data_IF_706400375005
#
_entry.id   IF_706400375005
#
_cell.length_a   1.000
_cell.length_b   1.000
_cell.length_c   1.000
_cell.angle_alpha   90.00
_cell.angle_beta   90.00
_cell.angle_gamma   90.00
#
_symmetry.space_group_name_H-M   'P 1'
#
loop_
_entity.id
_entity.type
_entity.pdbx_description
1 polymer ?
#
# COMPACT_ATOMS: atom_id res chain seq x y z
N UNK A 1 6.49 -11.51 -2.64
CA UNK A 1 7.22 -12.03 -1.69
C UNK A 1 7.43 -13.57 -1.53
N UNK A 2 6.37 -13.70 -0.79
CA UNK A 2 6.17 -15.18 -0.51
C UNK A 2 6.82 -16.12 -1.65
N UNK A 3 6.19 -16.21 -2.43
CA UNK A 3 6.19 -16.97 -3.80
C UNK A 3 8.24 -17.32 -4.03
N UNK A 4 8.52 -16.26 -4.21
CA UNK A 4 10.01 -15.48 -4.39
C UNK A 4 10.74 -16.24 -3.43
N UNK A 5 10.60 -16.49 -1.97
CA UNK A 5 11.25 -17.18 -0.83
C UNK A 5 10.90 -18.21 -0.98
N UNK A 6 10.00 -19.12 -1.36
CA UNK A 6 9.37 -20.50 -1.33
C UNK A 6 10.20 -20.91 -2.99
N UNK A 7 10.61 -20.56 -3.94
CA UNK A 7 11.67 -20.54 -4.84
C UNK A 7 13.13 -20.42 -4.81
N UNK A 8 13.42 -20.02 -3.24
CA UNK A 8 14.84 -19.99 -2.76
C UNK A 8 15.86 -18.09 -3.92
N UNK A 9 14.32 -17.66 -4.07
CA UNK A 9 15.16 -16.68 -4.70
C UNK A 9 15.90 -15.50 -3.54
N UNK A 10 16.60 -14.65 -4.30
CA UNK A 10 17.08 -13.75 -3.21
C UNK A 10 16.00 -12.88 -2.44
N UNK A 11 16.05 -12.51 -1.33
CA UNK A 11 15.09 -12.24 -0.63
C UNK A 11 15.48 -10.89 0.46
N UNK A 12 15.40 -10.11 0.69
CA UNK A 12 15.23 -9.52 1.90
C UNK A 12 14.27 -8.99 3.02
N UNK A 13 14.06 -8.92 4.07
CA UNK A 13 12.85 -8.41 4.81
C UNK A 13 13.40 -7.60 6.01
N UNK A 14 12.60 -6.90 6.81
CA UNK A 14 12.49 -6.56 7.95
C UNK A 14 12.07 -7.35 9.06
N UNK A 15 12.20 -7.38 10.09
CA UNK A 15 12.20 -8.40 11.44
C UNK A 15 12.05 -7.00 12.67
N UNK A 16 10.86 -6.68 12.69
CA UNK A 16 10.55 -5.75 13.78
C UNK A 16 10.53 -6.01 15.07
N UNK A 17 11.05 -5.70 15.49
CA UNK A 17 10.93 -5.72 17.41
C UNK A 17 12.28 -4.90 18.26
N UNK A 18 11.12 -4.44 19.39
CA UNK A 18 11.39 -3.50 20.28
C UNK A 18 12.82 -3.75 21.30
N UNK A 19 12.63 -5.27 21.38
CA UNK A 19 13.79 -5.83 22.34
C UNK A 19 15.07 -6.40 21.31
N UNK A 20 16.07 -5.41 21.06
CA UNK A 20 17.04 -5.86 20.25
C UNK A 20 17.64 -7.23 20.28
N UNK A 21 17.86 -7.52 21.77
CA UNK A 21 18.47 -8.73 21.50
C UNK A 21 17.69 -9.81 21.19
N UNK A 22 16.39 -9.72 21.78
CA UNK A 22 15.36 -11.13 20.87
C UNK A 22 15.22 -10.84 19.26
N UNK A 23 15.06 -9.73 18.94
CA UNK A 23 14.72 -9.44 17.42
C UNK A 23 16.47 -9.99 16.48
N UNK A 24 17.17 -9.34 17.16
CA UNK A 24 18.82 -9.63 16.24
C UNK A 24 18.97 -11.87 16.50
N UNK A 25 18.55 -12.68 17.31
CA UNK A 25 18.64 -14.15 18.02
C UNK A 25 17.16 -14.46 16.52
N UNK A 26 16.52 -13.54 16.81
CA UNK A 26 14.74 -14.21 15.65
C UNK A 26 15.49 -14.01 14.03
N UNK A 27 15.87 -12.95 13.95
CA UNK A 27 16.41 -12.63 12.62
C UNK A 27 17.79 -13.51 12.40
N UNK A 28 18.74 -14.07 12.95
CA UNK A 28 19.75 -15.02 12.87
C UNK A 28 19.12 -16.46 12.74
N UNK A 29 18.34 -17.11 13.07
CA UNK A 29 17.66 -18.08 13.43
C UNK A 29 16.70 -18.32 12.34
N UNK A 30 15.55 -17.44 11.54
CA UNK A 30 14.62 -17.09 10.58
C UNK A 30 15.54 -16.99 9.29
N UNK A 31 16.55 -16.50 9.26
CA UNK A 31 17.44 -16.09 8.11
C UNK A 31 17.46 -17.22 7.25
N UNK A 32 17.54 -17.81 5.75
CA UNK A 32 17.65 -18.65 4.87
C UNK A 32 18.71 -17.55 4.39
N UNK A 33 19.64 -18.90 3.46
CA UNK A 33 21.04 -18.69 2.69
C UNK A 33 20.80 -17.74 1.56
N UNK A 34 18.99 -18.10 1.13
CA UNK A 34 18.73 -17.20 -0.04
C UNK A 34 17.53 -15.78 0.71
N UNK A 35 17.22 -15.81 1.83
CA UNK A 35 16.24 -14.74 2.27
C UNK A 35 16.91 -14.28 3.60
N UNK A 36 17.67 -12.67 3.60
CA UNK A 36 18.30 -12.10 4.73
C UNK A 36 17.05 -11.64 5.44
N UNK A 37 16.83 -11.62 6.87
CA UNK A 37 16.13 -10.47 7.90
C UNK A 37 17.05 -9.88 8.29
N UNK A 38 16.77 -8.25 8.67
CA UNK A 38 17.37 -7.32 9.11
C UNK A 38 16.12 -6.39 10.57
N UNK A 39 17.19 -6.88 11.49
CA UNK A 39 16.63 -6.25 12.61
C UNK A 39 16.31 -4.66 12.39
N UNK A 40 14.57 -4.88 13.18
CA UNK A 40 14.77 -2.82 13.40
C UNK A 40 13.97 -2.85 14.61
N UNK A 41 14.40 -2.31 15.21
CA UNK A 41 13.55 -1.90 16.86
C UNK A 41 12.49 -0.75 16.76
N UNK A 42 12.59 0.00 16.10
CA UNK A 42 10.78 0.73 15.47
C UNK A 42 10.09 0.47 15.21
N UNK A 43 9.47 -0.25 15.79
CA UNK A 43 8.23 -1.16 15.55
C UNK A 43 7.07 -0.28 14.65
N UNK A 44 6.64 0.62 15.27
CA UNK A 44 5.58 1.35 14.31
C UNK A 44 5.86 2.27 13.27
N UNK A 45 6.39 2.21 12.27
CA UNK A 45 7.10 2.91 11.35
C UNK A 45 6.89 1.28 10.21
N UNK A 46 7.43 0.33 10.92
CA UNK A 46 7.87 -0.65 10.30
C UNK A 46 6.15 -1.33 9.80
N UNK A 47 4.94 -1.26 10.82
CA UNK A 47 3.63 -1.84 11.31
C UNK A 47 2.74 -0.33 9.99
N UNK A 48 3.15 0.39 9.55
CA UNK A 48 2.81 1.96 8.97
C UNK A 48 2.90 1.53 8.03
N UNK A 49 4.49 1.28 7.21
CA UNK A 49 4.80 0.58 6.23
C UNK A 49 4.14 -0.42 5.81
N UNK A 50 4.01 -1.60 6.26
CA UNK A 50 3.61 -2.94 5.98
C UNK A 50 1.56 -2.68 6.18
N UNK A 51 0.75 -1.46 6.64
CA UNK A 51 -0.33 -1.45 5.94
C UNK A 51 -0.55 -0.31 5.15
N UNK A 52 0.02 0.42 5.12
CA UNK A 52 -0.42 1.63 3.78
C UNK A 52 0.69 1.26 2.36
N UNK A 53 1.24 0.50 2.57
CA UNK A 53 1.55 0.24 0.92
C UNK A 53 0.99 -0.66 0.16
N UNK A 54 -0.47 -1.56 0.63
CA UNK A 54 -1.73 -2.33 0.43
C UNK A 54 -2.71 -0.93 -0.54
N UNK A 55 -3.26 0.39 0.13
CA UNK A 55 -3.66 1.47 -0.13
C UNK A 55 -2.83 1.89 -1.30
N UNK A 56 -1.72 2.39 -1.33
CA UNK A 56 -0.76 2.94 -2.34
C UNK A 56 -0.92 1.90 -3.89
N UNK A 57 -0.74 1.03 -3.32
CA UNK A 57 -0.75 0.10 -4.15
C UNK A 57 -1.98 -0.21 -5.55
N UNK A 58 -3.22 -0.04 -4.65
CA UNK A 58 -4.36 -0.23 -5.52
C UNK A 58 -4.31 0.74 -5.80
N UNK A 59 -3.85 2.26 -5.29
CA UNK A 59 -3.60 3.63 -6.33
C UNK A 59 -3.09 3.23 -7.34
N UNK A 60 -2.09 2.56 -6.86
CA UNK A 60 -1.14 2.83 -8.76
C UNK A 60 -1.76 1.81 -9.76
N UNK A 61 -2.07 0.79 -9.05
CA UNK A 61 -2.85 -0.03 -10.17
C UNK A 61 -4.04 0.66 -10.82
N UNK A 62 -4.60 1.48 -10.10
CA UNK A 62 -5.94 2.18 -10.82
C UNK A 62 -5.13 3.61 -11.64
N UNK A 63 -4.14 4.04 -11.18
CA UNK A 63 -3.33 4.78 -12.09
C UNK A 63 -2.60 4.06 -13.37
N UNK A 64 -2.19 2.65 -13.46
CA UNK A 64 -1.93 2.36 -14.76
C UNK A 64 -3.33 1.57 -15.44
N UNK A 65 -4.12 1.37 -14.58
CA UNK A 65 -5.96 0.27 -15.65
C UNK A 65 -6.06 1.77 -16.01
N UNK A 66 -5.83 3.11 -15.82
CA UNK A 66 -6.59 4.29 -16.40
C UNK A 66 -5.71 5.03 -17.63
N UNK A 67 -4.62 4.46 -17.54
CA UNK A 67 -4.39 4.71 -18.53
C UNK A 67 -3.08 6.12 -18.40
N UNK A 68 -2.93 6.53 -17.04
CA UNK A 68 -2.10 8.17 -16.79
C UNK A 68 -0.69 7.82 -17.13
N UNK A 69 0.09 6.60 -16.87
CA UNK A 69 0.69 6.14 -17.34
C UNK A 69 1.84 6.42 -16.21
N UNK A 70 3.18 5.91 -16.33
CA UNK A 70 4.32 5.89 -15.89
C UNK A 70 5.10 6.72 -14.77
N UNK A 71 4.43 7.98 -15.33
CA UNK A 71 5.03 9.10 -14.28
C UNK A 71 4.02 9.62 -13.35
N UNK A 72 2.90 9.07 -13.79
CA UNK A 72 1.24 9.68 -13.00
C UNK A 72 2.28 8.62 -11.77
N UNK A 73 2.23 7.25 -12.11
CA UNK A 73 2.61 6.16 -11.03
C UNK A 73 3.55 6.27 -10.18
N UNK A 74 5.08 6.89 -10.63
CA UNK A 74 5.70 7.54 -10.07
C UNK A 74 5.62 8.43 -8.92
N UNK A 75 5.27 10.03 -9.25
CA UNK A 75 4.30 10.37 -8.71
C UNK A 75 3.63 10.31 -7.41
N UNK A 76 2.69 9.15 -7.38
CA UNK A 76 1.58 8.78 -6.87
C UNK A 76 2.13 7.60 -5.41
N UNK A 77 3.40 7.10 -6.33
CA UNK A 77 4.06 6.52 -5.08
C UNK A 77 5.27 7.22 -4.21
N UNK A 78 5.93 8.18 -5.34
CA UNK A 78 6.38 9.37 -4.25
C UNK A 78 5.97 9.74 -2.84
N UNK A 79 4.46 10.13 -3.31
CA UNK A 79 3.38 10.99 -2.96
C UNK A 79 2.99 9.80 -1.40
N UNK A 80 2.68 9.06 -1.80
CA UNK A 80 2.34 7.77 -0.94
C UNK A 80 3.40 7.44 0.33
N UNK A 81 4.43 7.17 0.30
CA UNK A 81 5.82 7.24 1.11
C UNK A 81 5.69 8.40 1.53
N UNK A 82 5.53 9.38 1.02
CA UNK A 82 5.80 10.97 1.85
C UNK A 82 4.07 11.26 2.87
N UNK A 83 3.06 10.18 2.72
CA UNK A 83 2.05 10.08 3.57
C UNK A 83 2.37 9.17 4.68
N UNK A 84 2.62 7.91 4.62
CA UNK A 84 3.43 6.95 5.40
C UNK A 84 4.42 7.63 6.17
N UNK A 85 5.31 8.21 6.14
CA UNK A 85 5.97 8.65 6.89
C UNK A 85 5.61 9.90 7.74
N UNK A 86 4.59 10.43 7.55
CA UNK A 86 4.16 11.67 8.08
C UNK A 86 2.87 10.72 9.29
N UNK A 87 1.92 10.04 9.15
CA UNK A 87 1.45 8.56 9.37
C UNK A 87 2.29 8.10 10.80
N UNK A 88 3.60 7.54 10.32
CA UNK A 88 4.68 7.19 10.78
C UNK A 88 4.97 7.82 12.15
N UNK A 89 5.22 8.62 11.66
CA UNK A 89 5.73 10.59 12.96
C UNK A 89 4.71 10.54 13.46
N UNK A 90 3.33 11.00 13.10
CA UNK A 90 2.43 10.75 14.26
C UNK A 90 2.00 10.02 14.96
N UNK A 91 2.55 9.21 14.99
CA UNK A 91 2.11 7.56 15.68
C UNK A 91 3.49 7.24 16.59
N UNK A 92 4.46 8.44 16.41
CA UNK A 92 5.94 7.99 17.42
C UNK A 92 6.84 7.34 16.96
N UNK A 93 6.45 7.02 15.39
CA UNK A 93 7.57 5.80 14.85
C UNK A 93 8.69 7.12 13.78
N UNK A 94 9.36 6.61 13.38
CA UNK A 94 10.24 7.39 12.88
C UNK A 94 10.28 7.41 11.03
N UNK A 95 10.54 8.57 10.34
CA UNK A 95 10.56 8.75 8.85
C UNK A 95 11.88 7.66 8.28
N UNK A 96 12.99 7.77 8.94
CA UNK A 96 13.68 6.78 8.47
C UNK A 96 13.84 5.22 8.34
N UNK A 97 12.48 4.89 9.11
CA UNK A 97 12.28 3.60 8.77
C UNK A 97 11.51 3.34 7.65
N UNK A 98 10.65 4.47 7.12
CA UNK A 98 9.83 4.11 6.14
C UNK A 98 11.42 4.14 4.35
N UNK A 99 12.16 4.56 4.72
CA UNK A 99 13.19 5.14 3.66
C UNK A 99 13.69 3.45 3.63
N UNK A 100 13.53 1.88 4.30
CA UNK A 100 14.17 1.20 4.08
C UNK A 100 13.30 0.27 3.71
N UNK A 101 13.59 -1.16 3.97
CA UNK A 101 12.88 -2.29 3.37
C UNK A 101 11.30 -2.51 3.74
N UNK A 102 10.86 -2.24 4.95
CA UNK A 102 9.63 -2.19 5.20
C UNK A 102 8.81 -1.09 4.85
N UNK A 103 9.84 -0.04 4.07
CA UNK A 103 8.78 1.20 3.50
C UNK A 103 8.66 1.20 2.01
N UNK A 104 9.86 1.93 1.21
CA UNK A 104 10.48 2.14 0.00
C UNK A 104 10.17 0.94 -0.50
N UNK A 105 11.33 -0.22 -0.17
CA UNK A 105 11.49 -1.75 -1.05
C UNK A 105 9.93 -2.68 -0.90
N UNK A 106 9.22 -2.58 0.29
CA UNK A 106 8.04 -2.89 -0.24
C UNK A 106 7.24 -2.21 -0.70
N UNK A 107 6.96 -0.96 -0.65
CA UNK A 107 6.24 -0.05 -1.30
C UNK A 107 6.43 -0.74 -2.41
N UNK A 108 7.81 -0.29 -3.52
CA UNK A 108 7.93 -0.18 -4.96
C UNK A 108 7.56 -1.81 -5.65
N UNK A 109 8.22 -2.57 -4.43
CA UNK A 109 7.65 -4.39 -5.14
C UNK A 109 6.07 -4.28 -5.30
N UNK A 110 5.37 -3.62 -4.15
CA UNK A 110 3.68 -4.05 -4.20
C UNK A 110 3.12 -3.06 -5.54
N UNK A 111 3.18 -1.79 -5.34
CA UNK A 111 3.00 -0.98 -6.11
C UNK A 111 3.29 -0.96 -7.27
N UNK A 112 4.40 -2.11 -8.17
CA UNK A 112 4.60 -2.06 -9.35
C UNK A 112 4.99 -3.72 -10.04
N UNK A 113 4.43 -4.20 -9.08
CA UNK A 113 4.12 -5.89 -9.78
C UNK A 113 2.82 -6.27 -9.69
N UNK A 114 2.69 -6.89 -10.97
CA UNK A 114 0.97 -7.37 -11.17
C UNK A 114 1.30 -9.12 -9.97
N UNK A 115 1.94 -9.30 -9.31
CA UNK A 115 2.07 -10.56 -8.33
C UNK A 115 1.59 -9.67 -7.07
N UNK A 116 1.09 -8.37 -7.14
CA UNK A 116 0.56 -7.83 -6.30
C UNK A 116 -1.07 -8.24 -6.13
N UNK A 117 -1.92 -8.48 -5.11
CA UNK A 117 -3.06 -8.59 -5.05
C UNK A 117 -3.42 -7.29 -5.60
N UNK A 118 -3.34 -6.22 -4.83
CA UNK A 118 -3.69 -5.28 -4.56
C UNK A 118 -3.55 -4.09 -6.04
N UNK A 119 -2.13 -4.37 -6.59
CA UNK A 119 -2.23 -3.63 -7.47
C UNK A 119 -3.05 -4.08 -8.53
N UNK A 120 -3.35 -5.40 -8.79
CA UNK A 120 -4.02 -6.05 -9.77
C UNK A 120 -5.56 -5.72 -9.71
N UNK A 121 -5.87 -5.57 -8.30
CA UNK A 121 -7.59 -4.87 -8.06
C UNK A 121 -7.62 -3.36 -8.41
N UNK A 122 -6.58 -2.86 -8.52
CA UNK A 122 -6.21 -1.43 -8.72
C UNK A 122 -6.41 -0.96 -10.50
N UNK A 123 -5.50 -2.30 -10.78
CA UNK A 123 -5.57 -2.68 -12.65
C UNK A 123 -7.03 -2.67 -12.94
N UNK A 124 -7.84 -3.86 -12.51
CA UNK A 124 -9.29 -3.95 -12.85
C UNK A 124 -10.31 -2.43 -12.82
N UNK A 125 -10.33 -1.87 -11.44
CA UNK A 125 -10.41 -0.62 -11.08
C UNK A 125 -10.64 0.31 -12.18
N UNK A 126 -9.65 0.98 -12.58
CA UNK A 126 -9.10 1.79 -13.41
C UNK A 126 -9.36 1.08 -14.77
N UNK A 127 -9.09 0.03 -15.48
CA UNK A 127 -9.57 -0.25 -16.85
C UNK A 127 -11.08 -0.18 -16.52
N UNK A 128 -11.73 -0.54 -15.54
CA UNK A 128 -13.66 -1.04 -15.90
C UNK A 128 -13.92 1.41 -15.48
N UNK A 129 -13.44 1.74 -14.93
CA UNK A 129 -13.58 3.47 -14.62
C UNK A 129 -14.50 3.34 -13.16
N UNK A 130 -14.50 2.03 -12.77
CA UNK A 130 -15.58 2.03 -11.88
C UNK A 130 -15.16 1.75 -10.00
N UNK A 131 -16.26 2.06 -9.31
CA UNK A 131 -15.84 1.87 -7.91
C UNK A 131 -15.94 0.45 -7.32
N UNK A 132 -15.26 0.03 -6.62
CA UNK A 132 -15.25 -1.55 -5.82
C UNK A 132 -16.80 -1.84 -5.67
N UNK A 133 -18.10 -0.91 -5.06
CA UNK A 133 -19.10 -1.34 -4.79
C UNK A 133 -19.44 -1.35 -6.26
N UNK A 134 -19.43 -0.92 -7.29
CA UNK A 134 -20.29 -0.98 -8.58
C UNK A 134 -19.62 -2.13 -9.37
N UNK A 135 -18.49 -2.87 -9.21
CA UNK A 135 -17.25 -3.96 -9.47
C UNK A 135 -18.46 -5.05 -9.13
N UNK A 136 -18.39 -5.25 -7.53
CA UNK A 136 -18.88 -5.94 -6.80
C UNK A 136 -20.25 -6.65 -7.27
N UNK A 137 -20.93 -5.48 -7.26
CA UNK A 137 -22.55 -5.04 -7.66
C UNK A 137 -22.71 -5.65 -9.18
N UNK A 138 -21.91 -5.83 -10.32
CA UNK A 138 -21.60 -6.28 -11.37
C UNK A 138 -21.74 -7.61 -11.18
N UNK A 139 -19.83 -8.29 -10.85
CA UNK A 139 -19.67 -10.02 -10.19
C UNK A 139 -20.97 -10.84 -10.16
N UNK A 140 -22.14 -9.93 -8.57
CA UNK A 140 -23.48 -10.97 -8.13
C UNK A 140 -24.54 -10.89 -8.90
N UNK A 141 -24.43 -10.56 -10.34
CA UNK A 141 -25.27 -10.72 -11.42
C UNK A 141 -25.02 -11.98 -12.40
N UNK A 142 -23.54 -12.23 -11.98
CA UNK A 142 -23.15 -13.13 -12.72
C UNK A 142 -22.75 -14.39 -11.96
N UNK A 143 -23.93 -15.05 -11.21
CA UNK A 143 -24.01 -16.21 -10.34
C UNK A 143 -23.33 -17.73 -11.06
N UNK A 144 -22.56 -17.41 -12.01
CA UNK A 144 -21.65 -19.12 -12.15
C UNK A 144 -20.09 -18.92 -11.84
N UNK A 145 -19.55 -17.87 -11.66
CA UNK A 145 -18.44 -17.66 -11.07
C UNK A 145 -17.75 -17.36 -9.75
N UNK A 146 -18.98 -17.52 -8.78
CA UNK A 146 -18.53 -16.78 -7.77
C UNK A 146 -17.77 -17.37 -6.95
N UNK A 147 -17.32 -18.88 -6.95
CA UNK A 147 -15.90 -18.94 -6.14
C UNK A 147 -14.55 -18.67 -6.12
N UNK A 148 -13.96 -17.98 -7.03
CA UNK A 148 -12.87 -17.17 -7.29
C UNK A 148 -13.28 -15.71 -6.65
N UNK A 149 -14.09 -15.16 -6.67
CA UNK A 149 -13.96 -13.53 -6.03
C UNK A 149 -14.08 -13.08 -4.73
N UNK A 150 -13.22 -14.00 -3.66
CA UNK A 150 -12.82 -14.06 -2.18
C UNK A 150 -11.30 -13.85 -2.10
N UNK A 151 -10.51 -13.30 -3.03
CA UNK A 151 -9.31 -12.97 -2.75
C UNK A 151 -9.39 -11.34 -1.80
N UNK A 152 -9.37 -12.26 0.04
CA UNK A 152 -8.91 -10.77 0.72
C UNK A 152 -7.83 -9.34 -0.01
N UNK A 153 -8.34 -8.54 0.19
CA UNK A 153 -7.34 -8.11 -0.41
C UNK A 153 -7.05 -6.23 0.77
N UNK A 154 -6.06 -6.61 1.43
CA UNK A 154 -5.67 -5.87 2.50
C UNK A 154 -5.79 -4.91 2.66
N UNK A 155 -5.40 -4.00 1.05
CA UNK A 155 -5.46 -2.63 0.89
C UNK A 155 -6.81 -2.14 0.95
N UNK A 156 -8.19 -2.62 0.83
CA UNK A 156 -9.31 -2.63 1.08
C UNK A 156 -9.60 -2.13 2.85
N UNK A 157 -9.54 -3.36 3.33
CA UNK A 157 -9.71 -3.24 4.81
C UNK A 157 -8.49 -2.25 5.21
N UNK A 158 -7.76 -1.79 5.05
CA UNK A 158 -6.39 -0.80 5.37
C UNK A 158 -6.95 0.73 5.05
N UNK A 159 -7.61 1.05 3.79
CA UNK A 159 -8.06 2.23 3.67
C UNK A 159 -9.60 2.47 4.49
N UNK A 160 -10.38 1.52 4.91
CA UNK A 160 -11.67 1.84 5.72
C UNK A 160 -10.72 2.06 7.30
N UNK A 161 -9.96 1.71 7.84
CA UNK A 161 -9.59 2.62 8.65
C UNK A 161 -8.85 3.84 9.01
N UNK A 162 -8.53 4.21 8.09
CA UNK A 162 -7.76 5.35 7.73
C UNK A 162 -8.16 6.80 8.05
N UNK A 163 -9.42 6.87 8.15
CA UNK A 163 -10.32 8.19 8.42
C UNK A 163 -10.07 8.00 10.05
N UNK A 164 -10.55 7.07 10.90
CA UNK A 164 -9.96 7.04 12.01
C UNK A 164 -8.72 7.22 12.61
N UNK A 165 -7.75 6.63 11.93
CA UNK A 165 -6.41 6.83 12.45
C UNK A 165 -6.14 8.06 11.67
N UNK A 166 -6.46 8.98 11.02
CA UNK A 166 -6.53 10.43 10.59
C UNK A 166 -7.18 11.29 11.38
N UNK A 167 -8.28 11.03 12.45
CA UNK A 167 -8.65 11.78 13.17
C UNK A 167 -8.03 11.30 14.60
N UNK A 168 -7.67 10.18 14.83
CA UNK A 168 -7.00 10.19 15.67
C UNK A 168 -5.32 10.67 16.67
N UNK A 169 -4.59 10.50 14.93
CA UNK A 169 -3.61 11.01 15.31
C UNK A 169 -3.42 12.73 14.79
N UNK A 170 -4.30 13.52 14.30
CA UNK A 170 -4.47 14.91 13.74
C UNK A 170 -3.33 15.01 12.01
N UNK A 171 -3.65 13.93 11.69
CA UNK A 171 -2.72 13.72 10.42
C UNK A 171 -3.64 14.01 8.76
N UNK A 172 -3.23 14.22 8.23
CA UNK A 172 -3.87 14.36 6.32
C UNK A 172 -3.20 13.73 5.92
N UNK A 173 -3.79 12.60 5.11
CA UNK A 173 -4.10 10.99 4.61
C UNK A 173 -4.06 11.38 3.18
N UNK A 174 -4.33 12.55 2.64
CA UNK A 174 -5.26 12.61 1.12
C UNK A 174 -5.42 11.85 0.06
N UNK A 175 -4.05 11.10 -0.75
CA UNK A 175 -3.93 10.04 -1.40
C UNK A 175 -4.66 8.93 -0.83
N UNK A 176 -4.52 8.58 0.73
CA UNK A 176 -5.10 7.44 1.26
C UNK A 176 -6.49 7.84 0.82
N UNK A 177 -6.73 8.45 1.46
CA UNK A 177 -8.34 9.32 1.78
C UNK A 177 -9.30 9.32 0.35
N UNK A 178 -8.47 9.44 -0.53
CA UNK A 178 -8.98 9.78 -2.45
C UNK A 178 -9.40 8.19 -2.72
N UNK A 179 -8.45 7.32 -2.32
CA UNK A 179 -8.53 5.92 -2.30
C UNK A 179 -10.20 5.22 -1.79
N UNK A 180 -9.80 5.84 -0.43
CA UNK A 180 -11.24 5.37 0.39
C UNK A 180 -12.47 5.77 -0.16
N UNK A 181 -12.88 7.37 -0.49
CA UNK A 181 -13.84 7.34 -1.73
C UNK A 181 -14.17 7.07 -2.54
N UNK A 182 -12.95 6.89 -3.22
CA UNK A 182 -13.08 5.74 -4.65
C UNK A 182 -13.36 4.03 -4.17
N UNK A 183 -13.46 3.10 -3.72
CA UNK A 183 -13.62 2.37 -2.90
C UNK A 183 -15.11 2.15 -2.50
N UNK A 184 -15.59 3.19 -2.12
CA UNK A 184 -16.78 3.31 -1.70
C UNK A 184 -18.13 4.05 -2.93
N UNK A 185 -17.33 4.61 -3.41
CA UNK A 185 -18.09 5.17 -4.71
C UNK A 185 -18.72 6.59 -4.64
N UNK A 186 -17.67 7.26 -3.57
CA UNK A 186 -18.24 8.37 -3.35
C UNK A 186 -17.64 9.47 -4.02
N UNK A 187 -16.71 9.08 -5.03
CA UNK A 187 -16.22 9.56 -6.09
C UNK A 187 -15.53 8.53 -7.20
N UNK A 188 -16.01 9.30 -8.24
CA UNK A 188 -15.31 8.88 -9.60
C UNK A 188 -14.08 8.73 -9.57
N UNK A 189 -13.34 7.56 -10.41
CA UNK A 189 -11.87 7.89 -10.42
C UNK A 189 -11.36 9.01 -11.21
N UNK A 190 -12.08 9.39 -12.13
CA UNK A 190 -11.33 10.55 -12.77
C UNK A 190 -11.31 11.99 -11.91
N UNK A 191 -12.04 12.02 -11.01
CA UNK A 191 -11.90 12.83 -9.54
C UNK A 191 -10.93 12.87 -9.50
N UNK A 192 -10.88 11.55 -8.75
CA UNK A 192 -9.68 11.53 -8.52
C UNK A 192 -8.24 12.37 -8.85
N UNK A 193 -8.36 11.90 -9.95
CA UNK A 193 -6.80 11.95 -10.50
C UNK A 193 -7.27 13.82 -10.66
N UNK A 194 -8.34 14.13 -11.20
CA UNK A 194 -8.34 15.84 -11.04
C UNK A 194 -8.20 16.35 -9.79
N UNK A 195 -8.51 15.85 -8.60
CA UNK A 195 -7.87 16.50 -7.10
C UNK A 195 -6.69 16.11 -6.94
N UNK A 196 -5.54 15.36 -7.14
CA UNK A 196 -4.47 15.17 -6.95
C UNK A 196 -3.49 16.38 -7.98
N UNK A 197 -4.53 16.58 -9.07
CA UNK A 197 -3.52 17.24 -10.37
C UNK A 197 -3.76 19.00 -9.32
N UNK A 198 -5.11 19.11 -9.21
CA UNK A 198 -5.34 20.98 -8.60
C UNK A 198 -5.10 21.12 -7.53
N UNK A 199 -4.04 20.39 -6.75
CA UNK A 199 -3.13 21.37 -5.46
C UNK A 199 -2.85 22.21 -5.49
N UNK A 200 -2.95 23.03 -4.45
CA UNK A 200 -1.76 24.27 -4.78
C UNK A 200 -0.51 24.17 -4.86
N UNK A 201 0.29 24.58 -5.35
CA UNK A 201 1.73 24.33 -5.53
C UNK A 201 2.55 24.79 -4.21
N UNK A 202 3.06 23.43 -3.93
CA UNK A 202 3.71 23.67 -2.33
C UNK A 202 5.65 23.17 -2.76
N UNK A 203 6.33 24.18 -1.88
CA UNK A 203 7.81 23.43 -1.81
C UNK A 203 7.73 22.08 -1.85
N UNK A 204 8.71 21.45 -2.30
CA UNK A 204 8.83 19.77 -1.91
C UNK A 204 10.14 19.68 -1.14
N UNK A 205 9.66 19.38 0.37
CA UNK A 205 10.30 19.06 1.38
C UNK A 205 9.65 18.19 3.03
#
# INVERSE_FOLDING_TARGET
FAAEVVHGLPAAAALACADATLGMAAGERLSLPSSRLYHNSEVVGVQVGGALKNVIALAAGMTMGHGLGENARAALITRGLAEMARLAEAMGGQRTTLMGLSGLGDLLLTATSEQSRNYRLGLKLGRAGQSLAELTAATVTDVSNAASAQETVEGVGSAALLADLCQRYGVELPLAGAVQQLLTGQIPLAAVAQQLLTRPYRAEG
#
